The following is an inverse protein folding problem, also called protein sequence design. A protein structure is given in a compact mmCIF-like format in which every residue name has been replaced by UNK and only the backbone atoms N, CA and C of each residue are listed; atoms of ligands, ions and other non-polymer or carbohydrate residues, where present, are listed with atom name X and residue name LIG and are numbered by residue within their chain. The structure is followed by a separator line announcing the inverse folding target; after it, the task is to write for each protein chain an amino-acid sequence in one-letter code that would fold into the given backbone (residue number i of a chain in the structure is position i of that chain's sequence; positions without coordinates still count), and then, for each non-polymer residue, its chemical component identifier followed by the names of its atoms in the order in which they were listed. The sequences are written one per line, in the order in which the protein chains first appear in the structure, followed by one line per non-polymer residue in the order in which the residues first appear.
data_IF_635156368186
#
_entry.id   IF_635156368186
#
_cell.length_a   1.000
_cell.length_b   1.000
_cell.length_c   1.000
_cell.angle_alpha   90.00
_cell.angle_beta   90.00
_cell.angle_gamma   90.00
#
_symmetry.space_group_name_H-M   'P 1'
#
loop_
_entity.id
_entity.type
_entity.pdbx_description
1 polymer ?
#
# COMPACT_ATOMS: atom_id res chain seq x y z
N UNK A 1 2.65 -11.81 -10.12
CA UNK A 1 2.92 -10.51 -10.92
C UNK A 1 2.24 -9.55 -9.77
N UNK A 2 0.49 -9.82 -9.27
CA UNK A 2 -0.21 -9.05 -8.54
C UNK A 2 -0.60 -9.90 -7.21
N UNK A 3 -0.68 -11.05 -7.12
CA UNK A 3 -0.90 -11.59 -6.07
C UNK A 3 0.44 -11.59 -5.10
N UNK A 4 1.18 -11.52 -5.86
CA UNK A 4 2.35 -11.48 -4.54
C UNK A 4 2.22 -9.83 -3.78
N UNK A 5 2.17 -8.97 -4.43
CA UNK A 5 1.42 -7.44 -4.24
C UNK A 5 0.45 -7.42 -2.93
N UNK A 6 -0.53 -8.11 -3.23
CA UNK A 6 -1.99 -8.49 -2.40
C UNK A 6 -0.63 -9.25 -1.27
N UNK A 7 -0.13 -9.96 -1.04
CA UNK A 7 0.55 -10.68 0.14
C UNK A 7 1.18 -10.13 0.89
N UNK A 8 1.94 -8.72 0.22
CA UNK A 8 2.83 -8.06 0.69
C UNK A 8 2.39 -7.22 1.82
N UNK A 9 1.47 -6.44 0.84
CA UNK A 9 0.52 -5.45 1.83
C UNK A 9 -0.70 -5.83 2.85
N UNK A 10 -1.45 -7.33 2.66
CA UNK A 10 -1.53 -8.46 3.76
C UNK A 10 -0.79 -7.93 4.85
N UNK A 11 0.95 -8.52 4.54
CA UNK A 11 1.65 -8.85 5.81
C UNK A 11 1.77 -7.40 6.00
N UNK A 12 2.07 -6.22 5.12
CA UNK A 12 2.74 -5.31 6.09
C UNK A 12 1.55 -4.16 6.82
N UNK A 13 0.32 -4.59 6.61
CA UNK A 13 -0.88 -4.36 7.27
C UNK A 13 -1.94 -4.97 8.11
N UNK A 14 -0.90 -5.95 8.66
CA UNK A 14 -1.27 -7.38 9.63
C UNK A 14 -1.86 -6.74 10.87
N UNK A 15 -0.85 -5.84 11.35
CA UNK A 15 -1.14 -5.07 12.72
C UNK A 15 -2.44 -4.63 13.40
N UNK A 16 -2.73 -3.52 11.76
CA UNK A 16 -4.11 -2.53 11.93
C UNK A 16 -5.23 -3.44 11.58
N UNK A 17 -5.39 -4.78 10.82
CA UNK A 17 -5.88 -5.35 10.39
C UNK A 17 -6.32 -6.43 11.46
N UNK A 18 -5.42 -6.78 12.37
CA UNK A 18 -5.82 -7.10 13.54
C UNK A 18 -6.34 -6.61 14.19
N UNK A 19 -5.82 -4.84 14.58
CA UNK A 19 -6.76 -4.12 15.37
C UNK A 19 -8.30 -3.94 15.38
N UNK A 20 -8.31 -4.16 14.33
CA UNK A 20 -9.55 -3.87 14.05
C UNK A 20 -10.21 -5.14 13.89
N UNK A 21 -10.06 -6.35 13.54
CA UNK A 21 -11.12 -7.44 14.14
C UNK A 21 -10.71 -7.56 15.34
N UNK A 22 -10.44 -7.39 16.32
CA UNK A 22 -10.29 -7.05 17.70
C UNK A 22 -11.57 -6.12 18.30
N UNK A 23 -11.60 -5.17 17.44
CA UNK A 23 -12.50 -4.17 17.72
C UNK A 23 -14.20 -4.44 17.41
N UNK A 24 -14.03 -4.92 15.84
CA UNK A 24 -15.30 -5.74 15.95
C UNK A 24 -15.87 -6.86 16.62
N UNK A 25 -14.71 -7.91 17.04
CA UNK A 25 -15.40 -8.57 17.89
C UNK A 25 -15.62 -8.19 19.29
N UNK A 26 -15.41 -6.91 19.93
CA UNK A 26 -15.71 -6.59 21.36
C UNK A 26 -16.99 -5.93 21.03
N UNK A 27 -16.92 -4.82 19.80
CA UNK A 27 -18.84 -4.61 19.17
C UNK A 27 -19.46 -5.65 19.43
N UNK A 28 -19.09 -6.43 18.21
CA UNK A 28 -20.35 -7.73 18.77
C UNK A 28 -20.57 -8.25 19.87
N UNK A 29 -19.45 -8.67 20.82
CA UNK A 29 -20.17 -9.45 22.46
C UNK A 29 -20.57 -7.74 22.86
N UNK A 30 -20.54 -6.57 22.81
CA UNK A 30 -21.67 -5.41 23.06
C UNK A 30 -22.81 -5.83 22.54
N UNK A 31 -22.53 -5.33 21.44
CA UNK A 31 -24.39 -5.51 20.62
C UNK A 31 -24.98 -6.67 20.62
N UNK A 32 -24.41 -7.94 21.13
CA UNK A 32 -25.37 -9.27 21.12
C UNK A 32 -25.69 -9.11 22.44
N UNK A 33 -24.82 -8.20 23.57
CA UNK A 33 -25.25 -8.38 24.92
C UNK A 33 -26.80 -7.55 25.15
N UNK A 34 -26.47 -6.59 24.55
CA UNK A 34 -27.48 -5.53 24.98
C UNK A 34 -28.82 -6.12 24.13
N UNK A 35 -28.80 -6.52 23.03
CA UNK A 35 -29.56 -6.89 22.16
C UNK A 35 -30.33 -8.28 22.39
N UNK A 36 -29.83 -8.73 23.39
CA UNK A 36 -30.27 -10.13 24.31
C UNK A 36 -31.00 -9.66 25.23
N UNK A 37 -30.55 -8.56 25.84
CA UNK A 37 -31.16 -8.27 27.22
C UNK A 37 -32.40 -7.33 27.38
N UNK A 38 -32.04 -6.79 25.75
CA UNK A 38 -34.03 -6.04 25.20
C UNK A 38 -34.72 -6.95 25.02
N UNK A 39 -34.67 -7.69 24.32
CA UNK A 39 -35.35 -8.64 23.37
C UNK A 39 -35.63 -10.01 24.27
N UNK A 40 -34.96 -10.12 24.80
CA UNK A 40 -35.03 -12.06 25.56
C UNK A 40 -36.55 -11.72 25.86
N UNK A 41 -36.63 -10.61 26.79
CA UNK A 41 -38.74 -11.03 27.32
C UNK A 41 -39.51 -11.25 26.61
N UNK A 42 -39.43 -10.64 25.03
CA UNK A 42 -40.41 -10.53 23.99
C UNK A 42 -40.12 -11.40 23.10
N UNK A 43 -38.94 -12.20 23.27
CA UNK A 43 -38.99 -13.33 22.32
C UNK A 43 -37.79 -14.23 22.35
N UNK A 44 -37.76 -14.90 23.59
CA UNK A 44 -36.84 -15.89 23.76
C UNK A 44 -36.60 -17.07 23.19
N UNK A 45 -37.13 -17.19 22.19
CA UNK A 45 -36.62 -18.40 21.43
C UNK A 45 -35.93 -17.82 20.65
N UNK A 46 -35.97 -16.74 19.71
CA UNK A 46 -34.59 -15.98 18.70
C UNK A 46 -33.66 -15.36 19.56
N UNK A 47 -34.23 -14.63 20.93
CA UNK A 47 -33.19 -14.30 21.52
C UNK A 47 -32.63 -15.05 22.54
N UNK A 48 -32.22 -16.04 22.67
CA UNK A 48 -32.63 -17.17 23.24
C UNK A 48 -30.88 -17.18 24.63
N UNK A 49 -29.97 -16.70 23.65
CA UNK A 49 -28.61 -16.60 24.26
C UNK A 49 -27.72 -15.47 23.77
N UNK A 50 -26.74 -14.73 24.66
CA UNK A 50 -25.85 -14.05 23.71
C UNK A 50 -25.40 -14.56 22.61
N UNK A 51 -24.26 -15.85 22.35
CA UNK A 51 -24.33 -16.51 21.07
C UNK A 51 -25.18 -16.56 20.34
N UNK A 52 -26.36 -16.96 20.75
CA UNK A 52 -27.55 -16.74 19.54
C UNK A 52 -27.76 -15.30 19.09
N UNK A 53 -27.66 -14.46 19.77
CA UNK A 53 -27.85 -13.31 19.74
C UNK A 53 -26.63 -12.67 18.41
N UNK A 54 -25.38 -13.23 18.99
CA UNK A 54 -24.29 -12.84 17.81
C UNK A 54 -24.76 -13.03 16.18
N UNK A 55 -25.30 -14.43 16.20
CA UNK A 55 -25.70 -15.12 14.90
C UNK A 55 -26.12 -13.52 14.27
N UNK A 56 -27.52 -12.79 15.16
CA UNK A 56 -27.96 -11.64 14.23
C UNK A 56 -26.98 -10.19 14.69
N UNK A 57 -26.16 -10.32 15.16
CA UNK A 57 -25.27 -9.12 15.30
C UNK A 57 -24.53 -8.94 14.19
N UNK A 58 -23.81 -10.59 13.80
CA UNK A 58 -22.85 -10.62 12.46
C UNK A 58 -23.79 -10.66 11.31
N UNK A 59 -24.48 -11.31 10.59
CA UNK A 59 -25.78 -10.48 9.60
C UNK A 59 -26.36 -9.17 9.57
N UNK A 60 -26.61 -8.70 10.92
CA UNK A 60 -26.71 -7.15 10.73
C UNK A 60 -26.00 -6.39 10.11
N UNK A 61 -24.21 -6.17 11.04
CA UNK A 61 -23.57 -5.85 11.20
C UNK A 61 -22.67 -5.54 9.96
N UNK A 62 -22.68 -7.37 8.92
CA UNK A 62 -22.35 -7.33 7.74
C UNK A 62 -23.51 -6.87 6.92
N UNK A 63 -24.22 -6.56 7.01
CA UNK A 63 -25.71 -5.61 6.10
C UNK A 63 -26.15 -6.92 5.32
N UNK A 64 -25.74 -8.26 5.34
CA UNK A 64 -26.69 -8.89 5.05
C UNK A 64 -27.85 -9.68 5.56
N UNK A 65 -28.19 -9.17 6.92
CA UNK A 65 -29.83 -9.22 7.12
C UNK A 65 -30.62 -10.11 6.52
N UNK A 66 -30.76 -11.08 6.88
CA UNK A 66 -31.51 -12.69 6.40
C UNK A 66 -32.50 -12.62 6.84
N UNK A 67 -33.08 -12.08 7.76
CA UNK A 67 -34.20 -11.97 8.52
C UNK A 67 -35.24 -12.89 9.38
N UNK A 68 -34.26 -13.63 9.71
CA UNK A 68 -34.66 -15.09 10.74
C UNK A 68 -34.80 -14.70 12.17
N UNK A 69 -34.06 -13.98 12.23
CA UNK A 69 -33.87 -12.73 13.99
C UNK A 69 -33.73 -11.74 13.52
N UNK A 70 -35.02 -10.99 14.09
CA UNK A 70 -34.70 -9.64 14.32
C UNK A 70 -36.01 -8.86 15.41
N UNK A 71 -35.03 -7.62 15.89
CA UNK A 71 -35.58 -7.22 17.36
C UNK A 71 -37.78 -6.96 16.91
N UNK A 72 -38.24 -7.04 17.50
CA UNK A 72 -39.88 -6.82 17.81
C UNK A 72 -40.23 -5.33 18.65
N UNK A 73 -39.49 -5.36 19.82
CA UNK A 73 -39.73 -4.22 20.46
C UNK A 73 -39.24 -3.08 19.83
N UNK A 74 -40.06 -1.95 20.49
CA UNK A 74 -39.82 -0.26 19.79
C UNK A 74 -38.19 -0.08 20.36
N UNK A 75 -37.83 -0.06 21.72
CA UNK A 75 -35.84 -0.01 21.67
C UNK A 75 -35.79 -1.08 21.08
N UNK A 76 -35.32 -2.10 21.23
CA UNK A 76 -34.75 -2.83 20.05
C UNK A 76 -34.44 -2.85 18.63
N UNK A 77 -35.62 -2.12 18.44
CA UNK A 77 -35.64 -1.56 16.78
C UNK A 77 -35.14 -0.40 16.60
N UNK A 78 -34.65 0.86 17.80
CA UNK A 78 -34.20 1.43 17.67
C UNK A 78 -32.68 1.47 17.66
N UNK A 79 -31.97 0.22 18.83
CA UNK A 79 -30.91 0.09 18.86
C UNK A 79 -30.90 -0.78 17.23
N UNK A 80 -31.41 -1.77 16.99
CA UNK A 80 -31.32 -2.23 15.70
C UNK A 80 -30.97 -1.49 14.50
N UNK A 81 -31.44 -0.20 14.37
CA UNK A 81 -31.21 0.59 13.59
C UNK A 81 -29.88 1.55 13.75
N UNK A 82 -29.37 1.84 14.98
CA UNK A 82 -28.45 2.59 15.10
C UNK A 82 -26.87 1.40 15.27
N UNK A 83 -27.42 0.26 15.03
CA UNK A 83 -26.28 -0.67 14.76
C UNK A 83 -25.93 -1.07 13.62
N UNK A 84 -27.41 -1.15 12.29
CA UNK A 84 -27.16 -1.14 10.76
C UNK A 84 -26.63 -0.26 10.63
N UNK A 85 -26.62 1.13 10.92
CA UNK A 85 -25.80 2.22 10.50
C UNK A 85 -24.38 1.90 10.89
N UNK A 86 -23.81 1.69 12.13
CA UNK A 86 -22.37 1.79 12.84
C UNK A 86 -21.66 0.52 12.14
N UNK A 87 -22.21 -0.57 11.64
CA UNK A 87 -21.64 -1.86 10.30
C UNK A 87 -21.40 -1.22 9.77
N UNK A 88 -22.00 0.10 8.54
CA UNK A 88 -21.66 0.67 7.01
C UNK A 88 -20.04 0.71 7.35
N UNK A 89 -19.96 1.94 8.56
CA UNK A 89 -18.87 2.75 9.25
C UNK A 89 -17.13 1.89 9.63
N UNK A 90 -18.11 0.38 10.24
CA UNK A 90 -16.74 -0.63 10.51
C UNK A 90 -16.42 -1.67 9.21
N UNK A 91 -16.82 -1.60 8.30
CA UNK A 91 -15.96 -1.98 7.16
C UNK A 91 -15.68 -1.39 6.16
N UNK A 92 -15.68 0.06 6.33
CA UNK A 92 -15.08 0.91 5.38
C UNK A 92 -13.51 1.29 5.75
N UNK A 93 -13.35 0.62 7.46
CA UNK A 93 -11.80 0.94 7.95
C UNK A 93 -10.81 -0.24 7.76
N UNK A 94 -11.65 -1.47 7.02
CA UNK A 94 -10.33 -2.25 6.51
C UNK A 94 -9.98 -1.76 5.20
N UNK A 95 -11.40 -1.74 4.40
CA UNK A 95 -11.26 -1.62 2.93
C UNK A 95 -10.10 -0.27 2.88
N UNK A 96 -10.28 0.92 3.88
CA UNK A 96 -9.43 1.93 3.69
C UNK A 96 -7.98 1.47 4.05
N UNK A 97 -7.43 0.71 5.03
CA UNK A 97 -6.00 0.20 5.14
C UNK A 97 -5.47 -0.20 4.07
N UNK A 98 -6.49 -1.61 3.42
CA UNK A 98 -6.21 -2.01 2.15
C UNK A 98 -5.66 -1.02 0.46
N UNK A 99 -7.09 -0.54 0.76
CA UNK A 99 -6.35 0.58 0.00
C UNK A 99 -5.01 1.33 -0.27
N UNK A 100 -4.93 1.91 0.44
CA UNK A 100 -3.74 2.72 1.39
C UNK A 100 -2.67 1.96 1.02
N UNK A 101 -2.65 1.01 1.81
CA UNK A 101 -1.25 -0.26 1.43
C UNK A 101 -0.88 -0.85 0.00
N UNK A 102 -2.30 -0.90 -0.57
CA UNK A 102 -2.40 -1.24 -2.13
C UNK A 102 -1.69 -0.09 -2.97
N UNK A 103 -2.04 1.69 -2.72
CA UNK A 103 -1.46 2.21 -3.34
C UNK A 103 0.30 2.28 -3.03
N UNK A 104 0.37 2.54 -1.29
CA UNK A 104 1.69 2.68 -0.79
C UNK A 104 2.84 2.01 -1.92
N UNK A 105 2.41 0.43 -1.87
CA UNK A 105 3.31 -0.67 -3.00
C UNK A 105 3.46 -0.21 -3.87
N UNK A 106 2.76 0.36 -4.94
CA UNK A 106 2.33 0.65 -6.54
C UNK A 106 3.65 1.63 -6.31
N UNK A 107 3.17 2.52 -5.56
CA UNK A 107 3.87 3.66 -5.51
C UNK A 107 5.60 3.87 -5.42
N UNK A 108 5.68 2.77 -4.21
CA UNK A 108 7.39 2.48 -3.65
C UNK A 108 7.77 1.78 -4.91
N UNK A 109 7.54 0.66 -5.81
CA UNK A 109 7.66 0.42 -6.30
C UNK A 109 8.25 1.35 -8.00
N UNK A 110 7.36 2.26 -7.89
CA UNK A 110 7.60 3.29 -8.93
C UNK A 110 8.65 4.39 -8.77
N UNK A 111 8.97 4.60 -7.29
CA UNK A 111 9.97 5.53 -7.10
C UNK A 111 11.07 4.73 -7.18
N UNK A 112 11.44 3.58 -6.61
CA UNK A 112 12.88 2.45 -7.03
C UNK A 112 13.07 2.55 -8.19
N UNK A 113 12.17 2.25 -9.21
CA UNK A 113 12.36 2.57 -10.66
C UNK A 113 12.68 3.02 -11.18
N UNK A 114 12.29 4.81 -10.66
CA UNK A 114 12.76 5.90 -11.27
C UNK A 114 14.10 6.05 -10.69
N UNK A 115 14.05 6.11 -9.49
CA UNK A 115 15.56 6.28 -8.21
C UNK A 115 17.02 5.13 -9.68
N UNK A 116 16.70 4.38 -10.27
CA UNK A 116 17.34 3.26 -10.48
C UNK A 116 18.04 3.28 -11.83
N UNK A 117 16.74 4.07 -12.73
CA UNK A 117 16.55 4.49 -13.68
C UNK A 117 17.42 6.29 -14.07
N UNK A 118 17.51 7.09 -13.07
CA UNK A 118 18.40 7.86 -12.60
C UNK A 118 19.46 7.79 -12.78
N UNK A 119 20.23 6.89 -11.67
CA UNK A 119 21.38 6.43 -11.70
C UNK A 119 22.27 6.08 -12.43
N UNK A 120 21.53 5.12 -13.44
CA UNK A 120 21.94 4.39 -15.04
C UNK A 120 21.93 6.06 -15.74
N UNK A 121 21.35 6.54 -15.77
CA UNK A 121 21.37 7.69 -16.65
C UNK A 121 22.28 8.45 -16.61
N UNK A 122 23.02 9.43 -15.33
CA UNK A 122 23.88 10.01 -14.93
C UNK A 122 25.05 9.23 -15.07
N UNK A 123 25.18 8.14 -14.76
CA UNK A 123 26.70 7.24 -14.85
C UNK A 123 26.50 7.31 -16.50
N UNK A 124 25.61 7.49 -17.52
CA UNK A 124 25.62 7.29 -18.98
C UNK A 124 26.10 8.65 -19.23
N UNK A 125 25.90 9.51 -18.43
CA UNK A 125 26.11 10.78 -19.23
C UNK A 125 27.37 10.91 -18.69
N UNK A 126 28.34 10.94 -17.54
CA UNK A 126 29.59 10.91 -17.53
C UNK A 126 30.49 10.00 -18.24
N UNK A 127 30.24 9.02 -18.65
CA UNK A 127 30.65 8.18 -19.81
C UNK A 127 30.80 8.52 -20.54
N UNK A 128 29.75 9.14 -21.61
CA UNK A 128 30.03 10.37 -22.37
C UNK A 128 31.08 11.39 -22.59
N UNK A 129 31.04 12.22 -21.16
CA UNK A 129 31.71 13.24 -21.25
C UNK A 129 33.27 12.61 -21.16
N UNK A 130 33.84 11.81 -20.38
CA UNK A 130 34.78 10.79 -20.34
C UNK A 130 35.28 10.26 -21.67
N UNK A 131 34.47 9.98 -22.66
CA UNK A 131 34.98 9.80 -24.18
C UNK A 131 35.33 10.65 -24.75
N UNK A 132 34.46 12.04 -24.89
CA UNK A 132 35.07 13.36 -25.27
C UNK A 132 36.05 13.75 -24.97
N UNK A 133 36.79 13.76 -23.45
CA UNK A 133 37.50 13.94 -23.03
C UNK A 133 38.60 13.16 -23.44
N UNK A 134 38.70 12.11 -23.76
CA UNK A 134 39.35 11.12 -24.38
C UNK A 134 39.63 10.86 -25.75
N UNK A 135 38.84 11.81 -26.33
CA UNK A 135 38.76 11.75 -28.16
C UNK A 135 39.86 13.59 -28.36
N UNK A 136 39.86 14.09 -27.16
CA UNK A 136 40.64 15.56 -27.40
C UNK A 136 42.00 15.23 -26.81
N UNK A 137 41.90 14.57 -26.16
CA UNK A 137 43.14 14.15 -25.39
C UNK A 137 44.03 13.80 -26.40
N UNK A 138 43.66 12.18 -27.39
CA UNK A 138 44.43 11.78 -28.17
C UNK A 138 44.58 12.63 -29.47
N UNK A 139 43.92 13.47 -30.10
CA UNK A 139 43.83 14.51 -31.18
C UNK A 139 45.09 15.72 -30.44
N UNK A 140 45.04 16.30 -29.05
CA UNK A 140 46.11 17.08 -29.10
C UNK A 140 47.76 16.12 -29.03
N UNK A 141 47.58 15.04 -28.31
CA UNK A 141 48.70 13.91 -28.28
C UNK A 141 49.10 14.19 -30.24
N UNK A 142 48.47 14.04 -30.96
CA UNK A 142 48.73 13.94 -32.60
C UNK A 142 48.91 14.96 -32.96
N UNK A 143 49.09 15.76 -32.52
CA UNK A 143 49.52 17.35 -33.03
C UNK A 143 50.85 17.97 -32.38
N UNK A 144 51.39 17.46 -31.04
CA UNK A 144 52.32 17.69 -30.34
C UNK A 144 52.94 16.89 -31.23
N UNK A 145 52.93 15.44 -31.23
CA UNK A 145 53.73 14.54 -32.44
C UNK A 145 54.62 15.33 -33.58
N UNK A 146 53.06 15.19 -34.47
CA UNK A 146 53.47 16.44 -35.86
C UNK A 146 54.58 17.41 -35.05
N UNK A 147 54.14 18.35 -34.64
CA UNK A 147 55.16 19.74 -34.55
C UNK A 147 56.27 19.60 -34.18
N UNK A 148 56.84 18.10 -33.05
CA UNK A 148 57.88 18.22 -33.11
C UNK A 148 58.71 17.25 -33.99
N UNK A 149 58.09 16.70 -34.56
CA UNK A 149 59.04 16.47 -36.36
C UNK A 149 59.35 17.62 -36.90
N UNK A 150 58.29 18.35 -37.28
CA UNK A 150 58.60 19.77 -38.15
C UNK A 150 59.26 20.57 -37.22
N UNK A 151 60.00 20.91 -35.87
CA UNK A 151 60.60 21.07 -35.84
C UNK A 151 61.83 20.62 -35.56
N UNK A 152 62.52 19.53 -35.57
CA UNK A 152 63.58 18.40 -35.85
C UNK A 152 63.85 18.54 -37.08
N UNK A 153 62.92 18.90 -38.42
CA UNK A 153 63.23 19.28 -39.55
C UNK A 153 63.37 20.51 -39.72
N UNK A 154 63.20 21.87 -39.17
CA UNK A 154 63.29 23.13 -39.21
C UNK A 154 64.94 23.06 -38.71
N UNK A 155 65.43 22.64 -37.27
CA UNK A 155 66.79 21.98 -37.01
C UNK A 155 67.93 21.51 -37.89
N UNK A 156 67.30 20.37 -38.90
CA UNK A 156 67.89 19.97 -39.47
C UNK A 156 68.35 20.75 -40.82
N UNK A 157 67.59 21.81 -41.38
CA UNK A 157 67.68 23.13 -42.36
C UNK A 157 68.54 24.24 -41.77
N UNK A 158 69.05 24.03 -40.82
CA UNK A 158 69.75 25.47 -40.47
C UNK A 158 71.34 25.44 -39.93
N UNK A 159 71.29 23.61 -40.24
CA UNK A 159 72.75 23.18 -40.53
C UNK A 159 73.45 22.60 -41.45
N UNK A 160 72.99 23.29 -42.90
CA UNK A 160 73.29 23.24 -44.05
C UNK A 160 74.31 24.68 -44.32
#
# INVERSE_FOLDING_TARGET
TSLKTLNSVLIEKKEQLLLVIFVILILLIIVSSVMYLVEKEAQPEAFSSIPATMWWAVITLTTVGYGDIYPITPLGKFLGAIIAFLGIGMFAIPAGILSSGLVETIQGKNRISLKAKRGTKNITLSQNEIEELSKDKNSIKKLKEELKIKIKELESLEKE
#
